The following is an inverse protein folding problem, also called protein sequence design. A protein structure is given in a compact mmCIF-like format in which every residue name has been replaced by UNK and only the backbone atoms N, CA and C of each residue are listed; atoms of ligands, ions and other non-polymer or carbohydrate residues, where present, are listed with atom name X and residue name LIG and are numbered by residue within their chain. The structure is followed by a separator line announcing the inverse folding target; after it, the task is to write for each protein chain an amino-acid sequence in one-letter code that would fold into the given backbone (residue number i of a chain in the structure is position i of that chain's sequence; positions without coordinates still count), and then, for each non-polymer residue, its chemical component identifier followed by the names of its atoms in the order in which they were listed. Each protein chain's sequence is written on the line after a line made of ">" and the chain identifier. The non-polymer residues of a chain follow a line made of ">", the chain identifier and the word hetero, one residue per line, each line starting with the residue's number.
data_IF_740390865962
#
_entry.id   IF_740390865962
#
_cell.length_a   1.000
_cell.length_b   1.000
_cell.length_c   1.000
_cell.angle_alpha   90.00
_cell.angle_beta   90.00
_cell.angle_gamma   90.00
#
_symmetry.space_group_name_H-M   'P 1'
#
loop_
_entity.id
_entity.type
_entity.pdbx_description
1 polymer ?
#
# COMPACT_ATOMS: atom_id res chain seq x y z
N UNK A 1 1.91 -9.29 1.81
CA UNK A 1 2.78 -9.47 1.05
C UNK A 1 3.78 -8.75 2.06
N UNK A 2 3.15 -7.24 2.46
CA UNK A 2 4.96 -6.92 3.29
C UNK A 2 5.02 -7.20 4.70
N UNK A 3 4.73 -8.17 4.96
CA UNK A 3 4.95 -9.39 6.45
C UNK A 3 6.20 -10.57 5.34
N UNK A 4 5.72 -10.71 4.56
CA UNK A 4 7.08 -11.73 3.85
C UNK A 4 8.06 -11.18 3.50
N UNK A 5 7.74 -9.46 2.64
CA UNK A 5 8.88 -8.96 2.05
C UNK A 5 9.80 -8.33 3.46
N UNK A 6 9.11 -8.02 4.07
CA UNK A 6 10.29 -7.75 5.60
C UNK A 6 10.76 -8.81 6.71
N UNK A 7 10.49 -9.83 6.48
CA UNK A 7 10.77 -10.79 6.63
C UNK A 7 11.92 -11.55 5.97
N UNK A 8 11.87 -11.69 4.64
CA UNK A 8 12.93 -11.92 3.30
C UNK A 8 14.23 -10.91 3.85
N UNK A 9 13.79 -9.30 4.11
CA UNK A 9 14.31 -8.51 4.01
C UNK A 9 15.79 -8.41 5.38
N UNK A 10 14.89 -8.64 6.34
CA UNK A 10 15.74 -9.10 7.50
C UNK A 10 16.50 -10.15 7.18
N UNK A 11 15.96 -11.61 6.85
CA UNK A 11 16.84 -12.84 6.69
C UNK A 11 18.17 -12.14 5.98
N UNK A 12 18.07 -12.00 4.70
CA UNK A 12 18.21 -11.77 3.73
C UNK A 12 19.58 -10.64 4.15
N UNK A 13 19.59 -9.75 5.03
CA UNK A 13 20.73 -8.98 5.56
C UNK A 13 21.04 -9.38 6.65
N UNK A 14 20.71 -10.16 7.53
CA UNK A 14 21.18 -10.39 9.42
C UNK A 14 21.37 -11.95 8.97
N UNK A 15 21.14 -12.86 8.09
CA UNK A 15 21.28 -14.25 8.14
C UNK A 15 21.13 -14.61 6.68
N UNK A 16 22.58 -14.07 5.82
CA UNK A 16 22.45 -14.54 4.23
C UNK A 16 22.42 -16.22 4.20
N UNK A 17 23.07 -16.62 4.92
CA UNK A 17 23.02 -18.29 4.67
C UNK A 17 22.30 -19.29 4.49
N UNK A 18 21.11 -18.45 5.50
CA UNK A 18 19.50 -18.85 5.92
C UNK A 18 18.84 -18.77 4.66
N UNK A 19 18.92 -18.02 4.21
CA UNK A 19 17.60 -16.89 2.53
C UNK A 19 18.44 -18.23 1.60
N UNK A 20 19.37 -18.75 1.28
CA UNK A 20 19.57 -19.29 0.26
C UNK A 20 18.84 -20.52 0.34
N UNK A 21 18.65 -21.01 1.35
CA UNK A 21 17.86 -22.35 1.45
C UNK A 21 16.26 -22.09 1.43
N UNK A 22 16.11 -21.25 2.52
CA UNK A 22 14.53 -20.82 3.22
C UNK A 22 13.92 -19.96 2.61
N UNK A 23 14.11 -18.93 1.53
CA UNK A 23 13.52 -18.16 1.22
C UNK A 23 11.59 -18.78 1.33
N UNK A 24 11.14 -19.43 1.22
CA UNK A 24 10.07 -19.71 0.81
C UNK A 24 9.29 -19.83 2.12
N UNK A 25 9.95 -20.23 2.94
CA UNK A 25 9.61 -20.73 4.38
C UNK A 25 9.63 -19.40 5.37
N UNK A 26 10.80 -18.76 4.78
CA UNK A 26 11.21 -17.19 5.50
C UNK A 26 9.51 -16.15 5.05
N UNK A 27 9.50 -15.98 3.80
CA UNK A 27 8.63 -15.48 3.18
C UNK A 27 6.91 -15.99 3.52
N UNK A 28 6.46 -17.36 3.74
CA UNK A 28 5.66 -17.70 4.57
C UNK A 28 4.82 -17.20 5.86
N UNK A 29 6.29 -17.80 6.61
CA UNK A 29 5.99 -17.26 8.04
C UNK A 29 5.84 -15.88 8.25
N UNK A 30 6.81 -14.74 7.64
CA UNK A 30 6.56 -13.61 7.75
C UNK A 30 5.01 -13.04 7.39
N UNK A 31 4.39 -13.81 6.29
CA UNK A 31 3.16 -13.33 5.69
C UNK A 31 2.05 -13.94 6.88
N UNK A 32 2.47 -15.55 7.42
CA UNK A 32 1.65 -15.75 8.75
C UNK A 32 1.88 -15.21 9.67
N UNK A 33 3.22 -14.21 10.60
CA UNK A 33 3.03 -13.44 11.38
C UNK A 33 2.41 -11.96 11.16
N UNK A 34 2.53 -11.80 9.99
CA UNK A 34 1.62 -10.24 9.82
C UNK A 34 0.16 -10.98 9.73
N UNK A 35 -0.01 -11.53 9.48
CA UNK A 35 -1.47 -11.85 9.21
C UNK A 35 -2.52 -11.97 10.95
N UNK A 36 -1.40 -13.12 11.74
CA UNK A 36 -1.84 -13.51 13.08
C UNK A 36 -1.48 -12.06 13.70
N UNK A 37 -0.90 -10.97 14.07
CA UNK A 37 -0.88 -9.14 14.29
C UNK A 37 -2.12 -9.03 14.12
N UNK A 38 -2.57 -8.70 12.68
CA UNK A 38 -4.14 -8.47 12.21
C UNK A 38 -4.96 -8.63 13.26
N UNK A 39 -4.84 -10.34 13.14
CA UNK A 39 -5.81 -11.10 13.44
C UNK A 39 -6.33 -10.87 15.69
N UNK A 40 -4.64 -10.38 15.99
CA UNK A 40 -4.26 -9.78 17.58
C UNK A 40 -5.61 -8.40 17.79
N UNK A 41 -5.07 -7.70 16.73
CA UNK A 41 -5.17 -6.34 16.56
C UNK A 41 -6.99 -6.51 16.68
N UNK A 42 -7.93 -7.47 15.80
CA UNK A 42 -9.15 -7.89 15.42
C UNK A 42 -9.26 -8.16 17.10
N UNK A 43 -8.71 -9.29 17.49
CA UNK A 43 -9.42 -10.58 18.45
C UNK A 43 -10.46 -9.75 19.37
N UNK A 44 -10.06 -8.39 20.01
CA UNK A 44 -11.07 -8.06 21.32
C UNK A 44 -12.27 -7.37 20.54
N UNK A 45 -12.56 -7.26 19.18
CA UNK A 45 -13.49 -6.42 18.41
C UNK A 45 -14.30 -7.57 18.03
N UNK A 46 -14.51 -8.84 18.53
CA UNK A 46 -14.83 -9.87 18.02
C UNK A 46 -14.61 -9.97 16.40
N UNK A 47 -13.50 -10.19 15.88
CA UNK A 47 -13.28 -10.22 14.58
C UNK A 47 -14.08 -9.47 13.97
N UNK A 48 -14.54 -8.29 13.55
CA UNK A 48 -15.03 -6.97 13.29
C UNK A 48 -14.81 -6.82 11.40
N UNK A 49 -15.18 -6.87 10.41
CA UNK A 49 -14.57 -7.04 9.02
C UNK A 49 -14.42 -5.38 9.23
N UNK A 50 -14.21 -4.80 9.75
CA UNK A 50 -13.59 -3.13 9.50
C UNK A 50 -12.70 -3.12 10.40
N UNK A 51 -12.31 -3.31 11.64
CA UNK A 51 -11.07 -3.34 12.30
C UNK A 51 -10.57 -4.63 11.73
N UNK A 52 -10.61 -5.65 11.25
CA UNK A 52 -9.49 -6.87 9.98
C UNK A 52 -9.24 -5.74 9.15
N UNK A 53 -9.75 -4.73 8.22
CA UNK A 53 -9.50 -3.80 7.38
C UNK A 53 -8.64 -2.96 7.81
N UNK A 54 -8.54 -2.10 9.06
CA UNK A 54 -8.29 -1.16 9.06
C UNK A 54 -6.80 -1.78 10.06
N UNK A 55 -6.59 -2.69 10.94
CA UNK A 55 -5.89 -3.40 11.16
C UNK A 55 -4.70 -3.71 10.45
N UNK A 56 -5.13 -4.57 9.23
CA UNK A 56 -4.40 -5.13 8.00
C UNK A 56 -3.65 -3.53 7.38
N UNK A 57 -4.61 -2.60 7.56
CA UNK A 57 -3.71 -1.51 6.86
C UNK A 57 -3.07 -0.97 7.64
N UNK A 58 -2.69 -0.77 8.79
CA UNK A 58 -1.99 -0.43 9.85
C UNK A 58 -0.84 -0.57 9.91
N UNK A 59 -0.99 -2.84 9.54
CA UNK A 59 0.23 -3.55 9.58
C UNK A 59 1.03 -3.38 8.40
N UNK A 60 0.12 -3.53 7.20
CA UNK A 60 0.81 -2.87 5.93
C UNK A 60 1.96 -1.42 6.15
N UNK A 61 1.21 -0.35 6.37
CA UNK A 61 1.75 0.43 6.17
C UNK A 61 2.89 0.38 7.41
N UNK A 62 2.82 0.06 8.59
CA UNK A 62 4.09 -0.01 9.73
C UNK A 62 5.38 -1.19 8.87
N UNK A 63 5.01 -2.23 8.15
CA UNK A 63 6.07 -3.23 7.50
C UNK A 63 6.95 -2.41 6.30
N UNK A 64 5.65 -1.78 5.63
CA UNK A 64 6.59 -0.70 4.38
C UNK A 64 7.22 0.07 4.95
N UNK A 65 7.19 0.62 5.62
CA UNK A 65 7.73 2.07 6.31
C UNK A 65 9.22 1.43 7.12
N UNK A 66 8.93 0.15 7.65
CA UNK A 66 10.61 -0.72 7.90
C UNK A 66 11.13 -1.06 6.49
N UNK A 67 10.34 -1.86 5.50
CA UNK A 67 11.07 -2.32 4.36
C UNK A 67 11.66 -1.55 3.16
N UNK A 68 10.66 0.20 3.97
CA UNK A 68 11.67 1.07 2.58
C UNK A 68 13.02 1.30 3.53
N UNK A 69 13.07 1.70 4.59
CA UNK A 69 13.94 2.05 5.78
C UNK A 69 15.02 1.37 5.04
N UNK A 70 14.69 -0.13 5.12
CA UNK A 70 15.74 -0.90 5.08
C UNK A 70 16.64 -1.34 3.73
N UNK A 71 15.66 -1.14 2.64
CA UNK A 71 15.88 -0.64 1.39
C UNK A 71 17.07 0.34 0.90
N UNK A 72 16.45 1.35 1.87
CA UNK A 72 17.59 2.63 1.59
C UNK A 72 19.02 2.71 2.63
N UNK A 73 18.81 1.85 3.10
CA UNK A 73 20.03 1.13 3.84
C UNK A 73 20.84 0.51 2.99
N UNK A 74 20.40 -0.23 2.62
CA UNK A 74 20.99 -1.78 1.79
C UNK A 74 20.64 -1.81 0.65
N UNK A 75 20.53 -0.72 0.04
CA UNK A 75 20.03 -0.99 -1.89
C UNK A 75 20.73 -2.09 -2.15
N UNK A 76 22.16 -1.73 -2.05
CA UNK A 76 23.07 -2.78 -3.41
C UNK A 76 22.62 -4.31 -2.91
N UNK A 77 22.12 -5.10 -1.42
CA UNK A 77 22.00 -6.02 -0.82
C UNK A 77 20.80 -6.81 -1.06
N UNK A 78 19.73 -6.02 -1.37
CA UNK A 78 18.00 -6.15 -0.98
C UNK A 78 17.73 -6.13 -2.30
N UNK A 79 18.28 -5.88 -3.96
CA UNK A 79 18.01 -5.96 -4.83
C UNK A 79 17.18 -7.30 -5.17
N UNK A 80 17.10 -8.50 -4.88
CA UNK A 80 16.63 -9.62 -5.17
C UNK A 80 15.57 -9.74 -4.48
N UNK A 81 15.64 -9.18 -3.37
CA UNK A 81 13.81 -8.98 -2.85
C UNK A 81 13.18 -7.79 -2.95
N UNK A 82 13.57 -6.75 -3.74
CA UNK A 82 12.66 -6.16 -5.05
C UNK A 82 12.06 -6.54 -6.09
N UNK A 83 13.15 -7.32 -6.51
CA UNK A 83 12.65 -8.18 -8.15
C UNK A 83 11.38 -9.47 -7.44
N UNK A 84 11.84 -10.24 -6.46
CA UNK A 84 10.69 -10.72 -6.02
C UNK A 84 9.72 -9.89 -5.33
N UNK A 85 9.51 -9.21 -4.78
CA UNK A 85 8.40 -7.61 -4.42
C UNK A 85 7.48 -7.84 -5.48
N UNK A 86 7.98 -7.33 -6.66
CA UNK A 86 7.37 -6.86 -7.98
C UNK A 86 6.09 -8.20 -8.70
N UNK A 87 6.48 -9.37 -8.38
CA UNK A 87 5.66 -10.83 -8.39
C UNK A 87 6.03 -11.44 -9.59
N UNK A 88 7.00 -12.54 -9.57
CA UNK A 88 7.57 -13.01 -11.14
C UNK A 88 6.78 -14.65 -10.91
N UNK A 89 6.20 -14.87 -12.23
CA UNK A 89 5.40 -16.09 -12.37
C UNK A 89 6.43 -16.83 -13.55
N UNK A 90 7.76 -16.55 -13.84
CA UNK A 90 8.83 -17.16 -14.88
C UNK A 90 8.91 -18.37 -13.63
N UNK A 91 8.85 -19.33 -14.20
CA UNK A 91 9.32 -20.75 -13.43
C UNK A 91 10.76 -21.81 -14.38
N UNK A 92 11.38 -21.73 -13.44
CA UNK A 92 12.46 -22.79 -13.64
C UNK A 92 12.42 -24.01 -13.76
N UNK A 93 11.64 -24.50 -12.46
CA UNK A 93 11.11 -26.05 -12.68
C UNK A 93 9.96 -26.33 -12.49
N UNK A 94 9.25 -27.11 -12.58
CA UNK A 94 8.10 -27.92 -12.47
C UNK A 94 7.67 -27.92 -10.84
N UNK A 95 8.24 -27.95 -9.96
CA UNK A 95 7.80 -28.39 -8.50
C UNK A 95 6.82 -27.13 -8.30
N UNK A 96 7.11 -25.34 -8.79
CA UNK A 96 6.19 -24.62 -8.16
C UNK A 96 4.77 -25.04 -8.57
N UNK A 97 4.49 -25.38 -10.10
CA UNK A 97 3.27 -25.14 -11.25
C UNK A 97 2.53 -27.08 -10.33
N UNK A 98 3.18 -28.00 -9.96
CA UNK A 98 2.82 -28.84 -9.11
C UNK A 98 1.72 -28.65 -7.65
N UNK A 99 2.50 -27.73 -6.99
CA UNK A 99 1.99 -27.09 -5.71
C UNK A 99 0.85 -26.40 -6.27
N UNK A 100 0.85 -25.76 -7.20
CA UNK A 100 -0.14 -24.32 -7.38
C UNK A 100 -1.35 -25.27 -7.75
N UNK A 101 -1.26 -26.19 -9.10
CA UNK A 101 -2.15 -26.97 -9.56
C UNK A 101 -2.58 -28.15 -8.20
N UNK A 102 -1.82 -28.70 -7.32
CA UNK A 102 -2.14 -29.30 -6.27
C UNK A 102 -3.47 -28.57 -5.28
N UNK A 103 -2.87 -27.27 -4.81
CA UNK A 103 -3.69 -26.40 -4.05
C UNK A 103 -5.17 -25.66 -5.07
N UNK A 104 -4.85 -25.33 -5.94
CA UNK A 104 -5.83 -25.23 -6.57
C UNK A 104 -7.15 -26.35 -7.25
N UNK A 105 -6.73 -27.75 -6.99
CA UNK A 105 -7.64 -28.99 -6.84
C UNK A 105 -8.23 -29.15 -5.19
N UNK A 106 -7.50 -28.87 -4.63
CA UNK A 106 -7.88 -28.96 -3.27
C UNK A 106 -8.94 -27.87 -2.37
N UNK A 107 -8.38 -26.65 -3.13
CA UNK A 107 -9.09 -25.31 -2.26
C UNK A 107 -10.65 -25.92 -2.57
N UNK A 108 -11.28 -26.06 -3.71
CA UNK A 108 -12.76 -25.69 -4.32
C UNK A 108 -12.92 -27.14 -3.27
N UNK A 109 -12.57 -28.09 -3.17
CA UNK A 109 -13.18 -29.55 -2.46
C UNK A 109 -13.46 -28.55 -0.63
N UNK A 110 -12.48 -28.10 -0.04
CA UNK A 110 -12.37 -27.79 1.11
C UNK A 110 -13.67 -26.56 1.10
N UNK A 111 -13.41 -25.31 0.08
CA UNK A 111 -15.37 -24.33 0.00
C UNK A 111 -15.76 -25.32 0.06
N UNK A 112 -16.53 -26.29 -0.54
CA UNK A 112 -17.48 -26.92 -1.04
C UNK A 112 -17.97 -26.91 0.80
N UNK A 113 -17.63 -27.95 1.91
CA UNK A 113 -17.99 -27.68 3.15
C UNK A 113 -18.21 -26.33 3.52
N UNK A 114 -17.88 -25.59 2.75
CA UNK A 114 -17.92 -23.93 3.99
C UNK A 114 -18.74 -23.24 2.70
N UNK A 115 -19.37 -23.76 1.53
CA UNK A 115 -20.95 -23.17 1.05
C UNK A 115 -22.34 -23.23 2.38
N UNK A 116 -22.41 -24.32 2.84
CA UNK A 116 -23.55 -24.24 3.82
C UNK A 116 -23.33 -23.18 4.80
N UNK A 117 -22.44 -23.09 5.13
CA UNK A 117 -22.67 -22.27 6.09
C UNK A 117 -22.19 -21.33 6.34
N UNK A 118 -21.14 -20.54 5.26
CA UNK A 118 -20.99 -19.36 4.68
C UNK A 118 -23.04 -18.64 3.88
N UNK A 119 -23.52 -19.98 3.13
CA UNK A 119 -24.96 -19.17 2.77
C UNK A 119 -25.88 -18.85 3.47
N UNK A 120 -25.71 -19.44 4.66
CA UNK A 120 -26.28 -19.19 6.31
C UNK A 120 -26.21 -17.86 6.78
N UNK A 121 -24.80 -17.52 6.61
CA UNK A 121 -24.34 -16.39 7.32
C UNK A 121 -24.47 -15.10 6.71
N UNK A 122 -25.01 -15.30 5.05
CA UNK A 122 -24.95 -14.21 4.37
C UNK A 122 -26.54 -13.92 4.39
N UNK A 123 -27.29 -14.38 5.28
CA UNK A 123 -28.50 -13.95 5.53
C UNK A 123 -28.61 -12.30 6.61
N UNK A 124 -28.09 -13.03 7.81
CA UNK A 124 -27.57 -12.09 9.01
C UNK A 124 -27.01 -13.28 10.33
N UNK A 125 -26.11 -12.09 10.89
CA UNK A 125 -25.53 -12.98 12.11
C UNK A 125 -26.32 -13.52 12.97
N UNK A 126 -27.08 -12.70 13.43
CA UNK A 126 -27.82 -13.16 14.48
C UNK A 126 -28.78 -14.49 13.83
N UNK A 127 -29.67 -14.93 13.13
CA UNK A 127 -30.12 -15.55 12.18
C UNK A 127 -29.25 -16.74 12.23
N UNK A 128 -27.90 -16.24 11.53
CA UNK A 128 -27.20 -17.60 11.41
C UNK A 128 -26.89 -18.37 12.87
N UNK A 129 -26.66 -17.37 13.94
CA UNK A 129 -26.38 -18.34 15.41
C UNK A 129 -28.05 -19.32 15.70
N UNK A 130 -29.08 -18.47 15.30
CA UNK A 130 -30.06 -19.12 15.78
C UNK A 130 -30.00 -20.30 15.03
N UNK A 131 -29.58 -20.31 13.67
CA UNK A 131 -29.91 -22.12 13.01
C UNK A 131 -28.67 -22.48 13.20
N UNK A 132 -27.90 -22.43 14.61
CA UNK A 132 -26.98 -23.26 15.17
C UNK A 132 -25.30 -23.09 14.66
N UNK A 133 -25.20 -22.16 13.42
CA UNK A 133 -23.81 -21.89 12.86
C UNK A 133 -23.05 -20.93 13.83
N UNK A 134 -21.94 -21.81 13.81
CA UNK A 134 -20.48 -20.80 15.27
C UNK A 134 -19.97 -20.40 14.31
N UNK A 135 -20.90 -18.82 14.14
CA UNK A 135 -20.19 -18.04 13.32
C UNK A 135 -18.59 -17.80 13.56
N UNK A 136 -18.58 -17.00 14.80
CA UNK A 136 -16.85 -16.76 14.83
C UNK A 136 -16.36 -17.68 14.54
N UNK A 137 -16.15 -18.92 14.41
CA UNK A 137 -15.24 -20.07 13.99
C UNK A 137 -15.27 -20.71 12.81
N UNK A 138 -16.62 -19.96 11.94
CA UNK A 138 -16.52 -20.56 10.69
C UNK A 138 -15.50 -19.27 10.00
N UNK A 139 -15.89 -17.66 10.44
CA UNK A 139 -15.14 -16.67 10.14
C UNK A 139 -13.53 -16.83 10.42
N UNK A 140 -12.73 -17.41 11.45
CA UNK A 140 -11.95 -17.42 12.10
C UNK A 140 -11.23 -18.45 10.70
N UNK A 141 -11.92 -19.73 10.37
CA UNK A 141 -11.75 -20.30 9.33
C UNK A 141 -11.92 -19.98 7.98
N UNK A 142 -12.49 -19.72 8.05
CA UNK A 142 -12.28 -18.71 6.37
C UNK A 142 -11.18 -17.95 6.63
N UNK A 143 -10.47 -17.03 7.39
CA UNK A 143 -9.59 -15.80 7.50
C UNK A 143 -8.66 -16.60 7.51
N UNK A 144 -8.38 -18.15 8.29
CA UNK A 144 -7.39 -18.68 7.91
C UNK A 144 -6.61 -19.42 6.74
N UNK A 145 -7.92 -19.88 6.02
CA UNK A 145 -7.98 -20.44 4.97
C UNK A 145 -7.37 -19.31 4.02
N UNK A 146 -7.75 -18.33 3.70
CA UNK A 146 -6.96 -16.99 3.24
C UNK A 146 -5.91 -17.09 3.24
N UNK A 147 -5.53 -16.70 4.96
CA UNK A 147 -4.26 -16.35 5.18
C UNK A 147 -2.82 -17.65 4.14
N UNK A 148 -3.45 -18.59 5.21
CA UNK A 148 -2.57 -19.83 4.68
C UNK A 148 -2.54 -19.57 2.77
N UNK A 149 -3.35 -19.42 1.92
CA UNK A 149 -3.76 -19.64 0.71
C UNK A 149 -2.68 -18.38 0.18
N UNK A 150 -2.63 -17.08 0.50
CA UNK A 150 -2.27 -16.41 0.10
C UNK A 150 -0.87 -16.18 0.73
N UNK A 151 -0.44 -16.19 1.65
CA UNK A 151 1.17 -16.86 2.35
C UNK A 151 1.59 -18.10 1.05
N UNK A 152 0.62 -18.93 0.80
CA UNK A 152 1.86 -19.90 -0.28
C UNK A 152 1.34 -19.13 -1.43
N UNK A 153 0.82 -18.46 -1.74
CA UNK A 153 0.88 -17.74 -3.09
C UNK A 153 2.32 -16.92 -3.36
N UNK A 154 2.33 -15.97 -2.01
CA UNK A 154 3.22 -14.68 -2.06
C UNK A 154 4.61 -15.21 -1.85
N UNK A 155 4.76 -16.38 -1.04
CA UNK A 155 6.12 -16.90 -0.56
C UNK A 155 6.60 -17.25 -1.90
N UNK A 156 6.21 -17.75 -3.39
CA UNK A 156 7.00 -19.04 -4.35
C UNK A 156 6.94 -17.86 -5.65
N UNK A 157 5.93 -17.08 -6.15
CA UNK A 157 6.02 -16.18 -7.15
C UNK A 157 5.98 -14.64 -6.22
N UNK A 158 6.11 -14.34 -5.19
CA UNK A 158 5.75 -12.61 -4.80
C UNK A 158 4.68 -12.08 -4.63
N UNK A 159 4.57 -10.56 -4.93
CA UNK A 159 3.60 -10.15 -4.67
C UNK A 159 2.47 -9.73 -5.53
N UNK A 160 1.20 -10.68 -5.98
CA UNK A 160 0.20 -10.00 -7.18
C UNK A 160 -0.80 -9.83 -6.45
N UNK A 161 -0.55 -8.49 -6.90
CA UNK A 161 -1.64 -7.40 -6.58
C UNK A 161 -3.28 -7.50 -7.00
N UNK A 162 -4.35 -7.31 -6.82
CA UNK A 162 -5.52 -6.84 -7.17
C UNK A 162 -6.34 -7.90 -8.13
N UNK A 163 -5.66 -8.93 -8.02
CA UNK A 163 -6.30 -10.23 -8.64
C UNK A 163 -7.80 -11.23 -7.90
N UNK A 164 -7.56 -11.18 -6.71
CA UNK A 164 -8.57 -11.45 -6.14
C UNK A 164 -9.82 -10.32 -6.08
N UNK A 165 -9.36 -8.99 -5.90
CA UNK A 165 -10.20 -7.64 -5.53
C UNK A 165 -11.02 -7.54 -6.98
N UNK A 166 -10.31 -7.69 -8.43
CA UNK A 166 -11.09 -7.71 -9.45
C UNK A 166 -11.63 -8.81 -9.56
N UNK A 167 -11.27 -10.29 -9.61
CA UNK A 167 -11.94 -11.52 -9.62
C UNK A 167 -13.45 -11.10 -8.61
N UNK A 168 -13.30 -10.57 -7.85
CA UNK A 168 -14.80 -10.54 -6.86
C UNK A 168 -15.22 -9.69 -6.70
N UNK A 169 -15.10 -8.06 -7.59
CA UNK A 169 -15.59 -7.29 -8.40
C UNK A 169 -16.68 -7.82 -9.81
N UNK A 170 -15.77 -8.49 -10.36
CA UNK A 170 -16.36 -8.56 -11.43
C UNK A 170 -17.48 -9.86 -11.33
N UNK A 171 -17.43 -10.75 -10.61
CA UNK A 171 -18.51 -11.59 -9.92
C UNK A 171 -19.47 -11.04 -9.45
N UNK A 172 -19.15 -9.87 -8.51
CA UNK A 172 -20.34 -8.81 -8.06
C UNK A 172 -21.57 -7.87 -9.16
N UNK A 173 -20.76 -8.13 -10.38
CA UNK A 173 -21.27 -6.84 -11.69
C UNK A 173 -22.17 -8.57 -12.06
N UNK A 174 -21.39 -9.63 -12.08
CA UNK A 174 -22.70 -10.27 -12.96
C UNK A 174 -23.84 -10.79 -12.29
N UNK A 175 -23.99 -10.32 -10.58
CA UNK A 175 -24.90 -10.60 -10.05
C UNK A 175 -25.32 -12.07 -9.33
N UNK A 176 -24.35 -12.94 -9.69
CA UNK A 176 -24.14 -14.13 -9.07
C UNK A 176 -25.02 -14.61 -7.51
N UNK A 177 -26.26 -14.72 -7.47
CA UNK A 177 -26.33 -14.72 -6.21
C UNK A 177 -26.44 -16.01 -5.75
N UNK A 178 -25.67 -17.68 -6.11
CA UNK A 178 -25.70 -18.86 -4.94
C UNK A 178 -24.22 -18.44 -4.70
N UNK A 179 -23.97 -18.50 -3.27
CA UNK A 179 -22.49 -18.54 -2.81
C UNK A 179 -21.92 -19.75 -3.67
N UNK A 180 -21.87 -20.71 -3.78
CA UNK A 180 -20.80 -21.67 -4.69
C UNK A 180 -20.57 -21.25 -5.60
N UNK A 181 -21.68 -21.24 -6.56
CA UNK A 181 -21.22 -20.43 -7.94
C UNK A 181 -20.70 -19.11 -7.65
N UNK A 182 -20.65 -18.33 -7.21
CA UNK A 182 -19.88 -17.28 -6.82
C UNK A 182 -18.73 -17.75 -6.31
N UNK A 183 -17.80 -18.20 -5.50
CA UNK A 183 -16.93 -18.59 -5.16
C UNK A 183 -16.26 -19.53 -6.81
N UNK A 184 -16.67 -20.12 -7.34
CA UNK A 184 -16.04 -21.03 -8.96
C UNK A 184 -16.18 -19.74 -9.24
N UNK A 185 -17.09 -19.21 -9.76
CA UNK A 185 -16.79 -17.40 -10.68
C UNK A 185 -15.71 -16.85 -10.52
N UNK A 186 -15.51 -16.56 -9.09
CA UNK A 186 -13.97 -15.90 -8.51
C UNK A 186 -12.96 -16.72 -8.70
N UNK A 187 -12.86 -17.95 -8.65
CA UNK A 187 -11.95 -18.63 -9.25
C UNK A 187 -11.38 -19.05 -10.70
N UNK A 188 -12.44 -18.89 -11.44
CA UNK A 188 -12.39 -18.92 -13.05
C UNK A 188 -11.90 -17.53 -13.69
N UNK A 189 -12.79 -16.54 -13.23
CA UNK A 189 -12.12 -14.87 -13.27
C UNK A 189 -10.65 -14.97 -12.39
N UNK A 190 -10.24 -15.36 -11.41
CA UNK A 190 -9.22 -15.35 -10.82
C UNK A 190 -7.69 -15.55 -11.69
N UNK A 191 -8.28 -16.79 -12.03
CA UNK A 191 -7.24 -17.79 -13.16
C UNK A 191 -7.26 -17.13 -14.22
N UNK A 192 -7.98 -16.54 -15.08
CA UNK A 192 -8.31 -16.48 -16.33
C UNK A 192 -7.53 -14.78 -16.13
N UNK A 193 -7.50 -14.06 -15.24
CA UNK A 193 -7.18 -12.41 -15.15
C UNK A 193 -5.46 -13.44 -15.23
N UNK A 194 -4.78 -13.98 -14.32
CA UNK A 194 -3.74 -14.13 -14.46
C UNK A 194 -3.12 -14.93 -15.31
N UNK A 195 -3.67 -15.85 -16.20
CA UNK A 195 -3.75 -16.14 -17.35
C UNK A 195 -3.44 -14.77 -18.85
N UNK A 196 -4.72 -14.20 -18.65
CA UNK A 196 -4.03 -13.53 -19.72
C UNK A 196 -3.67 -12.24 -19.43
N UNK A 197 -3.02 -11.77 -18.25
CA UNK A 197 -1.61 -11.07 -17.61
C UNK A 197 -0.30 -11.79 -17.84
N UNK A 198 -0.38 -12.99 -17.89
CA UNK A 198 0.82 -13.74 -18.48
C UNK A 198 1.14 -13.52 -19.95
N UNK A 199 0.17 -13.87 -20.50
CA UNK A 199 0.24 -14.10 -21.64
C UNK A 199 0.57 -12.52 -22.50
N UNK A 200 0.31 -11.41 -21.99
CA UNK A 200 0.73 -10.20 -22.10
C UNK A 200 1.69 -9.70 -21.69
N UNK A 201 2.44 -10.33 -20.85
CA UNK A 201 3.30 -10.19 -19.74
C UNK A 201 4.70 -10.96 -20.98
N UNK A 202 4.42 -12.15 -21.40
CA UNK A 202 5.26 -12.65 -22.46
C UNK A 202 5.14 -12.24 -23.66
N UNK A 203 4.39 -11.56 -24.38
CA UNK A 203 4.37 -10.52 -25.68
C UNK A 203 4.98 -9.61 -25.61
N UNK A 204 5.38 -8.91 -24.70
CA UNK A 204 5.36 -7.77 -24.27
C UNK A 204 6.77 -7.30 -24.19
N UNK A 205 7.12 -8.35 -23.11
CA UNK A 205 8.44 -8.31 -22.52
C UNK A 205 9.80 -8.57 -23.57
N UNK A 206 9.69 -9.13 -24.91
CA UNK A 206 10.46 -8.95 -25.82
C UNK A 206 10.67 -7.63 -26.05
N UNK A 207 9.50 -6.37 -26.29
CA UNK A 207 9.89 -5.45 -27.05
C UNK A 207 10.20 -4.33 -25.85
N UNK A 208 9.92 -4.77 -24.39
CA UNK A 208 10.45 -3.65 -23.71
C UNK A 208 11.99 -3.90 -22.82
N UNK A 209 12.08 -5.27 -22.78
CA UNK A 209 13.79 -5.44 -23.22
C UNK A 209 14.69 -4.45 -23.17
N UNK A 210 14.56 -4.26 -25.19
CA UNK A 210 15.80 -3.48 -25.50
C UNK A 210 15.99 -2.10 -25.12
N UNK A 211 14.24 -1.50 -24.53
CA UNK A 211 14.08 -0.20 -24.45
C UNK A 211 14.33 0.35 -23.01
N UNK A 212 14.15 -0.46 -22.23
CA UNK A 212 14.04 -0.65 -20.77
C UNK A 212 15.14 -1.53 -19.54
N UNK A 213 15.49 -2.49 -20.42
CA UNK A 213 16.21 -3.49 -19.77
C UNK A 213 15.47 -3.86 -18.83
N UNK A 214 14.74 -4.08 -18.75
CA UNK A 214 13.49 -5.12 -17.62
C UNK A 214 12.68 -6.10 -18.03
N UNK A 215 12.68 -7.01 -17.43
CA UNK A 215 11.66 -8.25 -17.83
C UNK A 215 10.13 -7.37 -17.10
N UNK A 216 9.42 -7.33 -17.69
CA UNK A 216 8.04 -7.03 -17.01
C UNK A 216 7.68 -7.98 -16.17
N UNK A 217 7.44 -7.43 -14.49
CA UNK A 217 7.01 -8.73 -13.50
C UNK A 217 5.28 -8.58 -13.44
N UNK A 218 4.94 -9.65 -13.52
CA UNK A 218 3.66 -10.18 -14.18
C UNK A 218 2.79 -9.63 -12.94
N UNK A 219 3.17 -9.47 -11.64
CA UNK A 219 2.40 -8.65 -10.23
C UNK A 219 2.41 -7.18 -10.29
N UNK A 220 2.91 -6.91 -10.83
CA UNK A 220 3.17 -5.18 -11.37
C UNK A 220 1.63 -5.19 -12.38
N UNK A 221 1.87 -5.97 -13.41
CA UNK A 221 1.01 -5.89 -14.92
C UNK A 221 -0.24 -6.20 -14.48
N UNK A 222 -0.58 -7.26 -13.39
CA UNK A 222 -1.57 -7.54 -12.32
C UNK A 222 -2.26 -6.19 -11.89
N UNK A 223 -1.88 -5.71 -11.27
CA UNK A 223 -2.01 -4.53 -10.30
C UNK A 223 -2.15 -3.49 -10.92
N UNK A 224 -1.28 -3.39 -12.50
CA UNK A 224 -1.96 -2.02 -13.23
C UNK A 224 -3.75 -2.54 -14.31
N UNK A 225 -3.88 -3.79 -14.43
CA UNK A 225 -5.41 -4.58 -15.11
C UNK A 225 -6.72 -4.41 -14.54
N UNK A 226 -5.82 -4.90 -13.12
CA UNK A 226 -6.73 -5.57 -11.73
C UNK A 226 -7.26 -4.41 -11.28
N UNK A 227 -6.45 -3.04 -11.15
CA UNK A 227 -7.24 -1.65 -10.69
C UNK A 227 -7.83 -0.96 -12.21
N UNK A 228 -6.95 -0.94 -12.89
CA UNK A 228 -8.08 -0.68 -14.48
C UNK A 228 -9.27 -1.43 -14.44
N UNK A 229 -9.33 -2.86 -14.39
CA UNK A 229 -10.76 -3.49 -14.49
C UNK A 229 -11.68 -2.40 -13.16
N UNK A 230 -10.93 -2.87 -12.01
CA UNK A 230 -12.13 -2.53 -10.60
C UNK A 230 -12.82 -0.72 -11.09
N UNK A 231 -11.86 -0.10 -11.53
CA UNK A 231 -12.09 1.38 -11.90
C UNK A 231 -13.08 1.30 -13.06
N UNK A 232 -13.42 0.76 -14.11
CA UNK A 232 -13.97 0.64 -15.34
C UNK A 232 -15.52 -0.23 -14.77
N UNK A 233 -15.17 -1.06 -13.98
CA UNK A 233 -16.38 -1.34 -13.68
C UNK A 233 -17.43 -0.47 -12.67
N UNK A 234 -16.57 0.17 -11.09
CA UNK A 234 -17.42 0.86 -10.28
C UNK A 234 -17.71 2.34 -11.53
N UNK A 235 -17.01 2.66 -12.40
CA UNK A 235 -17.80 3.60 -13.54
C UNK A 235 -18.95 3.17 -13.72
N UNK A 236 -18.95 1.91 -14.33
CA UNK A 236 -20.11 1.58 -15.41
C UNK A 236 -21.65 1.11 -14.00
N UNK A 237 -21.15 0.92 -13.18
CA UNK A 237 -22.26 0.47 -12.06
C UNK A 237 -22.76 1.85 -11.20
N UNK A 238 -21.92 2.93 -11.12
CA UNK A 238 -22.73 3.95 -11.15
C UNK A 238 -23.98 4.65 -10.88
N UNK A 239 -24.59 4.26 -11.79
CA UNK A 239 -25.91 4.84 -12.52
C UNK A 239 -26.61 3.87 -12.10
N UNK A 240 -26.27 3.20 -10.85
CA UNK A 240 -27.72 2.81 -9.97
C UNK A 240 -27.54 3.30 -8.67
N UNK A 241 -28.59 3.94 -8.46
CA UNK A 241 -29.08 4.73 -7.12
C UNK A 241 -28.79 3.73 -5.77
N UNK A 242 -27.65 3.62 -4.98
CA UNK A 242 -27.21 2.61 -4.00
C UNK A 242 -28.06 3.15 -2.74
N UNK A 243 -29.21 1.88 -2.26
CA UNK A 243 -29.44 2.44 -0.69
C UNK A 243 -28.07 2.77 0.12
N UNK A 244 -27.88 4.03 0.78
CA UNK A 244 -26.52 4.46 1.75
C UNK A 244 -26.51 3.52 2.71
N UNK A 245 -25.94 2.53 2.57
CA UNK A 245 -25.40 1.58 3.95
C UNK A 245 -24.87 2.54 5.06
N UNK A 246 -25.61 2.69 6.26
CA UNK A 246 -25.14 3.36 6.81
C UNK A 246 -23.55 2.75 7.70
N UNK A 247 -22.64 3.01 7.23
CA UNK A 247 -21.47 2.89 7.45
C UNK A 247 -21.64 2.95 9.54
N UNK A 248 -21.68 1.40 10.11
CA UNK A 248 -21.88 2.16 11.78
C UNK A 248 -20.54 3.00 12.52
N UNK A 249 -21.10 4.10 12.80
CA UNK A 249 -20.41 4.50 13.83
C UNK A 249 -18.99 3.95 14.52
N UNK A 250 -18.20 3.11 14.36
CA UNK A 250 -16.84 2.97 14.72
C UNK A 250 -16.52 3.68 15.99
N UNK A 251 -16.91 4.90 16.03
CA UNK A 251 -16.26 5.69 17.00
C UNK A 251 -17.44 6.49 18.26
N UNK A 252 -18.89 5.68 18.06
CA UNK A 252 -19.85 5.66 19.29
C UNK A 252 -19.61 6.06 20.55
N UNK A 253 -17.88 5.43 20.44
CA UNK A 253 -17.11 5.66 22.11
C UNK A 253 -17.59 7.10 22.56
N UNK A 254 -17.66 6.90 23.90
CA UNK A 254 -18.12 7.75 24.79
C UNK A 254 -17.53 8.78 24.49
N UNK A 255 -17.40 10.02 24.00
CA UNK A 255 -17.07 11.14 23.45
C UNK A 255 -16.46 12.37 24.50
N UNK A 256 -14.82 11.65 25.21
CA UNK A 256 -13.76 11.83 25.52
C UNK A 256 -13.58 13.38 25.07
N UNK A 257 -14.23 14.28 26.06
CA UNK A 257 -13.61 15.77 25.80
C UNK A 257 -12.19 15.91 26.67
N UNK A 258 -11.01 15.95 25.91
CA UNK A 258 -9.86 16.77 26.03
C UNK A 258 -10.22 17.79 26.86
N UNK A 259 -10.05 17.93 28.23
CA UNK A 259 -10.07 19.41 28.68
C UNK A 259 -8.86 20.32 28.24
N UNK A 260 -9.03 21.51 28.26
CA UNK A 260 -8.22 22.45 27.69
C UNK A 260 -6.76 22.04 28.58
N UNK A 261 -6.79 21.73 29.90
CA UNK A 261 -5.13 21.06 30.48
C UNK A 261 -4.50 19.88 29.65
N UNK A 262 -5.12 18.84 29.08
CA UNK A 262 -4.87 18.00 28.34
C UNK A 262 -4.33 18.72 27.16
N UNK A 263 -4.90 19.30 26.65
CA UNK A 263 -3.79 20.18 25.60
C UNK A 263 -2.46 21.42 25.55
N UNK A 264 -2.83 21.93 27.10
CA UNK A 264 -1.75 22.05 27.34
C UNK A 264 -0.33 21.69 27.54
N UNK A 265 -1.01 20.55 28.44
CA UNK A 265 0.36 19.18 28.44
C UNK A 265 0.71 18.96 27.12
N UNK A 266 -0.35 19.12 26.43
CA UNK A 266 1.04 17.84 25.45
C UNK A 266 1.53 18.96 23.92
N UNK A 267 1.03 20.32 24.26
CA UNK A 267 1.63 21.69 23.52
C UNK A 267 2.89 21.75 24.69
N UNK A 268 3.04 22.17 25.78
CA UNK A 268 4.13 21.69 26.38
C UNK A 268 4.98 21.33 25.97
N UNK A 269 4.73 19.59 26.22
CA UNK A 269 5.82 18.41 25.75
C UNK A 269 5.97 18.91 24.33
N UNK A 270 5.38 18.62 23.88
CA UNK A 270 5.96 19.10 22.06
C UNK A 270 6.96 20.23 22.00
N UNK A 271 6.28 21.55 22.70
CA UNK A 271 7.77 22.71 23.12
C UNK A 271 8.51 22.12 23.67
N UNK A 272 8.90 20.83 24.60
CA UNK A 272 10.11 20.83 25.01
C UNK A 272 10.53 19.95 24.29
N UNK A 273 10.27 19.06 23.86
CA UNK A 273 10.72 17.91 22.39
C UNK A 273 11.40 18.64 21.52
N UNK A 274 10.37 19.34 21.04
CA UNK A 274 11.27 20.58 19.76
C UNK A 274 12.17 21.49 20.26
N UNK A 275 12.96 21.97 21.55
CA UNK A 275 13.44 22.37 21.98
C UNK A 275 14.94 21.89 22.24
N UNK A 276 14.65 20.49 22.60
CA UNK A 276 15.46 18.96 23.25
C UNK A 276 16.24 18.88 21.59
N UNK A 277 15.85 18.51 20.70
CA UNK A 277 15.91 18.02 19.30
C UNK A 277 16.80 18.92 18.52
N UNK A 278 16.23 20.37 18.81
CA UNK A 278 17.32 21.21 18.42
C UNK A 278 18.38 21.75 18.75
N UNK A 279 18.68 21.58 20.46
CA UNK A 279 19.63 21.63 20.78
C UNK A 279 21.20 20.80 21.57
N UNK A 280 20.20 19.28 21.38
CA UNK A 280 20.82 17.77 22.11
C UNK A 280 21.55 17.33 20.85
N UNK A 281 22.69 17.35 20.66
CA UNK A 281 23.33 16.82 19.47
C UNK A 281 24.45 15.79 20.05
N UNK A 282 24.87 14.87 19.60
CA UNK A 282 25.98 13.85 19.65
C UNK A 282 27.65 14.47 19.18
N UNK A 283 28.35 14.92 20.43
CA UNK A 283 30.01 14.79 20.27
C UNK A 283 30.58 14.19 19.58
N UNK A 284 31.90 14.37 19.37
CA UNK A 284 32.96 13.49 18.45
C UNK A 284 33.44 12.17 19.19
N UNK A 285 32.45 11.92 20.07
CA UNK A 285 33.17 10.43 21.13
C UNK A 285 31.73 9.89 21.47
N UNK A 286 30.62 10.30 20.25
CA UNK A 286 29.11 10.05 20.46
C UNK A 286 28.33 10.05 21.94
N UNK A 287 28.64 10.94 22.71
CA UNK A 287 28.23 11.54 24.01
C UNK A 287 26.94 12.27 23.53
N UNK A 288 25.72 12.19 24.16
CA UNK A 288 24.72 13.38 23.47
C UNK A 288 25.10 14.09 24.55
N UNK A 289 24.83 16.01 24.25
CA UNK A 289 24.87 17.04 24.90
C UNK A 289 24.73 18.14 24.52
N UNK A 290 24.56 19.29 25.12
CA UNK A 290 23.84 21.02 24.93
C UNK A 290 24.88 21.49 24.06
N UNK A 291 25.06 21.08 22.52
CA UNK A 291 26.65 21.12 21.96
C UNK A 291 26.50 21.86 20.76
N UNK A 292 25.08 21.87 20.20
CA UNK A 292 24.44 22.10 18.80
C UNK A 292 24.65 23.81 18.89
N UNK A 293 25.97 24.27 18.11
CA UNK A 293 25.82 25.65 17.47
C UNK A 293 25.00 25.98 16.89
N UNK A 294 24.58 27.76 16.99
CA UNK A 294 22.95 28.04 17.05
C UNK A 294 23.17 28.43 15.30
N UNK A 295 24.29 28.43 14.78
CA UNK A 295 24.36 28.53 12.96
C UNK A 295 24.21 26.82 12.30
N UNK A 296 24.25 26.28 12.95
CA UNK A 296 23.69 24.78 12.80
C UNK A 296 22.56 24.36 12.71
N UNK A 297 21.93 24.94 13.79
CA UNK A 297 20.31 24.98 14.71
C UNK A 297 19.76 25.86 12.96
N UNK A 298 20.18 27.21 12.76
CA UNK A 298 19.39 27.73 11.90
C UNK A 298 19.43 27.30 10.35
N UNK A 299 20.71 26.67 9.82
CA UNK A 299 20.91 26.09 8.41
C UNK A 299 20.01 24.92 8.18
N UNK A 300 20.28 23.79 9.92
CA UNK A 300 20.01 22.46 9.60
C UNK A 300 18.90 22.29 10.26
N UNK A 301 18.49 22.47 11.57
CA UNK A 301 18.19 21.45 12.11
C UNK A 301 16.78 22.20 12.61
N UNK A 302 16.36 23.72 12.12
CA UNK A 302 15.21 24.46 12.39
C UNK A 302 14.20 24.19 11.24
N UNK A 303 14.88 23.92 9.74
CA UNK A 303 14.02 24.41 8.55
C UNK A 303 13.35 23.07 8.65
N UNK A 304 14.44 21.70 8.85
CA UNK A 304 13.88 20.31 9.17
C UNK A 304 12.95 20.28 10.43
N UNK A 305 12.52 20.83 11.22
CA UNK A 305 11.85 20.86 12.50
C UNK A 305 10.31 21.22 11.58
N UNK A 306 10.60 22.40 11.40
CA UNK A 306 9.51 23.17 10.95
C UNK A 306 8.90 22.66 9.73
N UNK A 307 9.69 22.60 8.69
CA UNK A 307 9.34 21.22 8.03
C UNK A 307 8.00 19.99 8.06
N UNK A 308 9.18 18.95 8.76
CA UNK A 308 7.87 18.24 9.79
C UNK A 308 6.86 18.76 10.16
N UNK A 309 6.51 19.54 11.01
CA UNK A 309 5.37 19.94 11.58
C UNK A 309 4.46 20.64 10.52
N UNK A 310 4.96 21.54 10.17
CA UNK A 310 4.16 22.10 8.63
C UNK A 310 3.35 20.84 8.11
N UNK A 311 4.25 19.93 7.47
CA UNK A 311 3.38 18.69 7.18
C UNK A 311 2.61 17.50 7.59
N UNK A 312 2.88 17.87 8.68
CA UNK A 312 2.02 16.91 9.84
C UNK A 312 0.84 17.69 10.05
N UNK A 313 0.48 19.01 10.01
CA UNK A 313 -0.36 20.14 10.22
C UNK A 313 -1.27 19.79 8.93
N UNK A 314 -0.85 20.09 7.94
CA UNK A 314 -1.38 19.88 6.11
C UNK A 314 -1.84 18.53 6.21
N UNK A 315 -0.77 17.11 6.55
CA UNK A 315 -1.20 16.09 6.06
C UNK A 315 -2.68 15.61 7.49
N UNK A 316 -2.69 15.90 8.74
CA UNK A 316 -3.44 15.80 9.66
C UNK A 316 -4.67 16.55 8.85
N UNK A 317 -4.93 17.87 8.77
CA UNK A 317 -5.98 18.21 8.31
C UNK A 317 -6.46 18.01 6.96
N UNK A 318 -5.79 17.69 5.75
CA UNK A 318 -6.63 16.76 4.68
C UNK A 318 -6.85 15.45 4.73
N UNK A 319 -6.35 14.60 5.74
CA UNK A 319 -7.04 13.75 6.71
C UNK A 319 -8.60 13.45 7.31
N UNK A 320 -8.39 14.77 7.89
CA UNK A 320 -10.19 15.28 8.44
C UNK A 320 -11.22 15.74 8.31
N UNK A 321 -10.58 16.30 6.76
CA UNK A 321 -11.28 16.68 5.75
C UNK A 321 -12.08 15.95 4.51
N UNK A 322 -11.26 14.54 4.55
CA UNK A 322 -11.47 13.66 3.63
C UNK A 322 -12.45 12.68 4.30
N UNK A 323 -12.22 12.87 5.78
CA UNK A 323 -13.13 11.66 6.66
C UNK A 323 -14.34 12.09 6.59
N UNK A 324 -14.29 13.55 6.79
CA UNK A 324 -15.80 14.04 6.75
C UNK A 324 -16.30 14.32 5.71
N UNK A 325 -15.36 14.32 4.50
CA UNK A 325 -16.36 14.41 3.68
C UNK A 325 -17.09 13.34 3.28
N UNK A 326 -16.15 11.92 2.94
CA UNK A 326 -16.57 10.86 2.95
C UNK A 326 -17.15 9.90 4.03
N UNK A 327 -17.67 10.84 5.03
CA UNK A 327 -18.44 10.10 6.23
C UNK A 327 -17.32 8.63 6.58
N UNK A 328 -16.25 8.54 6.53
CA UNK A 328 -15.43 7.05 6.44
C UNK A 328 -13.90 7.39 6.91
N UNK A 329 -13.89 7.09 8.30
CA UNK A 329 -12.84 7.04 8.59
C UNK A 329 -11.58 6.58 8.52
N UNK A 330 -12.00 5.68 7.63
CA UNK A 330 -10.77 5.23 6.84
C UNK A 330 -9.96 6.16 5.50
N UNK A 331 -10.61 7.00 5.05
CA UNK A 331 -10.30 7.93 4.16
C UNK A 331 -9.12 8.64 4.72
N UNK A 332 -8.03 8.70 3.80
CA UNK A 332 -7.01 9.61 3.63
C UNK A 332 -6.47 9.57 2.40
N UNK A 333 -5.40 10.75 2.34
CA UNK A 333 -4.61 10.89 0.95
C UNK A 333 -4.25 10.03 0.72
N UNK A 334 -3.63 8.95 1.55
CA UNK A 334 -2.73 7.95 0.81
C UNK A 334 -3.65 6.75 0.37
N UNK A 335 -4.54 6.40 1.04
CA UNK A 335 -5.53 5.57 0.64
C UNK A 335 -6.33 5.63 -0.30
N UNK A 336 -6.55 7.29 -0.64
CA UNK A 336 -7.42 7.62 -2.13
C UNK A 336 -6.16 7.72 -3.35
N UNK A 337 -5.28 7.79 -3.28
CA UNK A 337 -4.78 7.61 -4.13
C UNK A 337 -3.28 8.77 -4.06
N UNK A 338 -3.97 9.91 -3.85
CA UNK A 338 -3.68 11.17 -3.63
C UNK A 338 -1.85 11.39 -4.00
N UNK A 339 -1.24 11.03 -2.82
CA UNK A 339 -0.16 10.52 -2.26
C UNK A 339 0.52 9.73 -3.39
N UNK A 340 -0.12 8.69 -3.66
CA UNK A 340 0.92 8.10 -5.24
C UNK A 340 0.21 8.13 -6.64
N UNK A 341 -0.01 9.45 -6.46
CA UNK A 341 -0.17 10.28 -7.76
C UNK A 341 0.91 11.23 -7.72
N UNK A 342 0.75 11.97 -6.81
CA UNK A 342 1.98 12.71 -6.73
C UNK A 342 3.37 12.07 -6.72
N UNK A 343 3.33 11.06 -5.74
CA UNK A 343 5.13 9.94 -6.20
C UNK A 343 4.96 9.91 -7.80
N UNK A 344 4.31 9.47 -8.36
CA UNK A 344 4.10 9.21 -9.72
C UNK A 344 4.63 10.26 -10.44
N UNK A 345 4.00 11.44 -10.38
CA UNK A 345 4.58 12.40 -10.64
C UNK A 345 5.62 13.11 -10.91
N UNK A 346 6.70 12.87 -9.24
CA UNK A 346 7.62 13.28 -8.93
C UNK A 346 8.85 12.15 -10.37
N UNK A 347 8.35 11.03 -10.16
CA UNK A 347 9.52 10.08 -11.16
C UNK A 347 9.38 10.26 -12.07
N UNK A 348 7.96 10.82 -13.00
CA UNK A 348 7.97 10.64 -14.55
C UNK A 348 8.68 12.33 -14.60
N UNK A 349 8.81 13.10 -13.93
CA UNK A 349 9.67 14.23 -13.75
C UNK A 349 11.16 13.53 -13.61
N UNK A 350 11.58 13.23 -13.07
CA UNK A 350 13.01 12.32 -12.73
C UNK A 350 13.41 11.64 -13.84
N UNK A 351 12.26 10.59 -14.65
CA UNK A 351 12.95 9.98 -16.02
C UNK A 351 12.68 10.96 -17.02
N UNK A 352 12.05 12.07 -17.22
CA UNK A 352 11.50 13.15 -18.86
C UNK A 352 12.66 14.16 -18.47
N UNK A 353 13.20 14.60 -17.29
CA UNK A 353 14.01 15.62 -16.79
C UNK A 353 14.65 16.09 -17.94
N UNK A 354 15.60 15.36 -18.39
CA UNK A 354 16.63 15.81 -19.49
C UNK A 354 16.23 16.41 -20.54
N UNK A 355 14.87 15.18 -20.89
CA UNK A 355 14.59 16.07 -22.61
C UNK A 355 13.65 17.21 -22.11
N UNK A 356 13.26 17.54 -21.19
CA UNK A 356 12.19 18.45 -20.42
C UNK A 356 13.57 19.86 -20.90
N UNK A 357 14.76 19.53 -20.20
CA UNK A 357 15.52 20.76 -20.12
C UNK A 357 16.17 21.11 -21.28
N UNK A 358 16.36 19.98 -22.33
CA UNK A 358 17.03 20.13 -23.70
C UNK A 358 16.15 20.93 -24.32
N UNK A 359 14.59 20.01 -24.67
CA UNK A 359 13.85 20.65 -25.26
C UNK A 359 13.83 22.54 -24.78
N UNK A 360 13.37 22.85 -24.01
CA UNK A 360 13.25 23.99 -22.94
C UNK A 360 14.59 25.14 -23.50
N UNK A 361 16.10 24.37 -23.53
CA UNK A 361 16.97 24.99 -23.74
C UNK A 361 17.30 25.78 -22.37
N UNK A 362 16.35 24.69 -21.41
CA UNK A 362 16.85 25.50 -19.83
C UNK A 362 18.27 25.23 -19.43
N UNK A 363 19.51 25.44 -18.72
CA UNK A 363 20.61 25.36 -17.75
C UNK A 363 19.86 24.11 -16.87
N UNK A 364 20.79 23.29 -16.63
CA UNK A 364 20.47 22.44 -15.22
C UNK A 364 20.87 22.88 -13.82
N UNK A 365 20.56 24.24 -13.61
CA UNK A 365 20.83 25.06 -12.49
C UNK A 365 19.60 24.60 -11.61
N UNK A 366 20.37 24.52 -10.30
CA UNK A 366 19.73 24.17 -9.10
C UNK A 366 18.55 24.14 -8.89
N UNK A 367 17.77 25.33 -9.53
CA UNK A 367 16.56 25.70 -9.27
C UNK A 367 15.38 24.85 -9.82
N UNK A 368 16.13 24.91 -11.37
CA UNK A 368 15.29 23.50 -11.85
C UNK A 368 15.09 21.77 -11.10
N UNK A 369 16.24 21.31 -10.89
CA UNK A 369 16.50 20.59 -10.62
C UNK A 369 16.00 19.98 -9.09
N UNK A 370 15.46 21.69 -8.13
CA UNK A 370 14.69 20.91 -7.23
C UNK A 370 13.20 21.18 -7.47
N UNK A 371 13.00 22.48 -8.22
CA UNK A 371 11.45 22.93 -8.62
C UNK A 371 10.61 21.79 -9.55
N UNK A 372 11.20 21.32 -10.32
CA UNK A 372 10.82 20.64 -11.31
C UNK A 372 9.99 18.82 -10.65
N UNK A 373 10.30 18.63 -9.90
CA UNK A 373 10.34 17.43 -9.30
C UNK A 373 9.09 17.68 -8.17
N UNK A 374 9.02 18.96 -7.27
CA UNK A 374 8.04 19.59 -6.62
C UNK A 374 6.88 20.15 -7.70
N UNK A 375 7.03 20.42 -8.98
CA UNK A 375 5.72 20.93 -9.79
C UNK A 375 4.85 19.54 -10.48
N UNK A 376 6.20 18.48 -10.67
CA UNK A 376 5.43 17.39 -11.07
C UNK A 376 4.65 16.54 -10.06
N UNK A 377 5.28 16.50 -8.99
CA UNK A 377 4.54 15.94 -7.23
C UNK A 377 3.05 16.84 -7.29
N UNK A 378 3.11 18.06 -7.27
CA UNK A 378 1.84 18.96 -7.32
C UNK A 378 0.89 18.70 -8.07
N UNK A 379 1.61 18.46 -9.48
CA UNK A 379 0.39 18.19 -10.51
C UNK A 379 -0.06 16.41 -10.43
N UNK A 380 1.16 15.96 -10.38
CA UNK A 380 0.25 14.10 -10.07
C UNK A 380 -0.54 14.09 -9.05
N UNK A 381 -0.58 15.16 -7.95
CA UNK A 381 -1.51 14.98 -7.25
C UNK A 381 -3.03 15.56 -7.08
N UNK A 382 -2.69 17.05 -8.04
CA UNK A 382 -3.93 17.32 -8.10
C UNK A 382 -4.61 16.54 -9.60
N UNK A 383 -4.11 16.19 -10.15
CA UNK A 383 -4.72 15.02 -11.29
C UNK A 383 -5.56 14.16 -10.64
N UNK A 384 -4.90 13.43 -9.67
CA UNK A 384 -5.75 12.17 -8.88
C UNK A 384 -6.87 12.78 -8.03
N UNK A 385 -6.46 14.44 -7.10
CA UNK A 385 -7.54 14.83 -6.50
C UNK A 385 -8.36 14.92 -7.51
N UNK A 386 -8.38 15.87 -8.59
CA UNK A 386 -9.84 15.57 -9.54
C UNK A 386 -10.50 14.31 -9.84
N UNK A 387 -9.90 13.61 -10.44
CA UNK A 387 -10.29 12.52 -10.62
C UNK A 387 -10.97 11.77 -9.71
N UNK A 388 -10.74 11.53 -8.75
CA UNK A 388 -11.33 11.46 -7.19
C UNK A 388 -12.40 12.44 -6.42
N UNK A 389 -12.79 13.61 -7.07
CA UNK A 389 -13.50 14.33 -6.72
C UNK A 389 -14.88 14.23 -7.91
N UNK A 390 -13.86 14.33 -9.30
CA UNK A 390 -15.19 14.11 -10.38
C UNK A 390 -16.15 12.51 -10.35
N UNK A 391 -15.13 11.72 -9.40
CA UNK A 391 -15.88 10.46 -9.11
C UNK A 391 -16.58 10.48 -8.07
N UNK A 392 -16.43 11.38 -6.93
CA UNK A 392 -17.22 11.29 -5.96
C UNK A 392 -18.58 11.75 -5.92
N UNK A 393 -18.87 12.51 -7.15
CA UNK A 393 -20.21 13.06 -7.25
C UNK A 393 -20.83 11.84 -8.30
N UNK A 394 -20.38 10.57 -8.00
CA UNK A 394 -21.30 9.99 -9.12
C UNK A 394 -21.28 8.20 -7.92
N UNK A 395 -20.20 8.40 -6.98
CA UNK A 395 -19.97 6.83 -6.35
C UNK A 395 -20.49 7.08 -4.72
N UNK A 396 -20.80 6.35 -4.14
CA UNK A 396 -20.91 6.08 -2.77
C UNK A 396 -19.66 6.05 -2.28
N UNK A 397 -19.42 6.22 -0.80
CA UNK A 397 -18.39 6.81 -0.24
C UNK A 397 -17.43 5.14 0.09
N UNK A 398 -17.98 3.91 -0.01
CA UNK A 398 -17.16 2.91 -0.18
C UNK A 398 -16.80 2.30 -1.64
N UNK A 399 -17.70 3.03 -2.46
CA UNK A 399 -16.88 2.64 -3.65
C UNK A 399 -15.68 3.78 -4.13
N UNK A 400 -16.20 4.93 -3.78
CA UNK A 400 -14.99 5.83 -3.64
C UNK A 400 -13.43 5.71 -3.01
N UNK A 401 -13.48 4.71 -1.98
CA UNK A 401 -12.92 4.15 -1.18
C UNK A 401 -12.20 2.88 -2.09
N UNK A 402 -12.74 2.23 -2.69
CA UNK A 402 -12.15 1.26 -3.58
C UNK A 402 -11.72 2.22 -4.56
N UNK A 403 -12.10 2.34 -5.41
CA UNK A 403 -11.67 3.56 -6.68
C UNK A 403 -10.43 3.69 -5.89
N UNK A 404 -10.25 4.62 -4.97
CA UNK A 404 -8.77 5.66 -4.43
C UNK A 404 -7.74 4.30 -4.19
N UNK A 405 -8.21 3.25 -3.66
CA UNK A 405 -7.34 2.22 -3.10
C UNK A 405 -6.59 1.47 -4.99
N UNK A 406 -7.60 1.35 -5.63
CA UNK A 406 -7.58 1.06 -6.95
C UNK A 406 -6.38 1.95 -7.85
N UNK A 407 -6.54 3.42 -7.64
CA UNK A 407 -5.88 4.16 -8.40
C UNK A 407 -4.35 4.09 -7.95
N UNK A 408 -4.48 4.00 -6.41
CA UNK A 408 -2.95 3.57 -5.85
C UNK A 408 -2.28 2.56 -5.66
N UNK A 409 -3.35 1.29 -6.84
CA UNK A 409 -2.39 0.50 -7.40
C UNK A 409 -2.18 0.42 -8.57
N UNK A 410 -2.47 1.24 -9.29
CA UNK A 410 -2.38 1.87 -10.34
C UNK A 410 -0.91 2.37 -10.58
N UNK A 411 -0.79 3.33 -10.21
CA UNK A 411 0.17 4.37 -9.44
C UNK A 411 0.92 3.57 -9.20
N UNK A 412 1.21 2.76 -8.47
CA UNK A 412 2.14 1.65 -7.56
C UNK A 412 2.75 0.77 -8.54
N UNK A 413 1.76 0.70 -9.20
CA UNK A 413 2.58 -0.81 -10.40
C UNK A 413 3.39 -0.07 -11.39
N UNK A 414 3.02 0.85 -11.73
CA UNK A 414 3.97 2.24 -12.62
C UNK A 414 5.18 2.19 -12.32
N UNK A 415 4.79 2.52 -10.99
CA UNK A 415 6.49 2.95 -10.10
C UNK A 415 7.29 1.71 -9.90
N UNK A 416 6.59 0.51 -9.15
CA UNK A 416 7.66 -0.66 -9.40
C UNK A 416 8.33 -0.96 -11.16
N UNK A 417 7.77 -0.49 -12.33
CA UNK A 417 8.05 -1.14 -13.34
C UNK A 417 9.12 0.12 -13.50
N UNK A 418 9.02 1.17 -13.46
CA UNK A 418 10.35 2.20 -13.45
C UNK A 418 11.07 1.44 -11.78
N UNK A 419 11.03 2.07 -10.86
CA UNK A 419 11.52 0.86 -9.89
C UNK A 419 13.34 0.06 -10.51
N UNK A 420 12.60 -0.64 -11.13
CA UNK A 420 13.15 -1.98 -11.84
C UNK A 420 13.94 -1.99 -13.17
N UNK A 421 13.73 -0.57 -14.04
CA UNK A 421 14.47 -0.06 -15.09
C UNK A 421 15.88 0.08 -15.02
N UNK A 422 16.74 -0.30 -13.99
CA UNK A 422 18.06 -0.03 -13.59
C UNK A 422 18.11 1.72 -13.99
N UNK A 423 17.42 2.60 -13.96
CA UNK A 423 17.95 4.43 -14.03
C UNK A 423 19.10 4.30 -13.46
N UNK A 424 20.04 5.00 -13.38
CA UNK A 424 20.85 5.81 -12.74
C UNK A 424 20.37 6.74 -11.79
N UNK A 425 19.19 7.15 -12.28
CA UNK A 425 18.82 8.36 -11.15
C UNK A 425 17.67 7.41 -9.93
N UNK A 426 17.55 6.41 -10.12
CA UNK A 426 16.68 5.47 -8.96
C UNK A 426 17.11 5.82 -7.41
N UNK A 427 18.20 5.95 -7.34
CA UNK A 427 18.49 6.59 -5.79
C UNK A 427 18.01 7.52 -5.69
N UNK A 428 17.93 8.66 -6.51
CA UNK A 428 17.41 9.73 -6.31
C UNK A 428 16.05 9.90 -6.53
N UNK A 429 15.14 8.80 -6.91
CA UNK A 429 13.34 8.52 -6.89
C UNK A 429 13.22 7.94 -5.42
N UNK A 430 14.04 7.06 -5.22
CA UNK A 430 13.72 6.18 -3.84
C UNK A 430 14.11 6.61 -2.93
N UNK A 431 14.99 7.92 -2.25
CA UNK A 431 15.30 9.18 -1.35
C UNK A 431 13.94 9.82 -1.54
N UNK A 432 13.58 10.34 -2.61
CA UNK A 432 12.03 11.10 -2.48
C UNK A 432 10.97 10.38 -1.94
N UNK A 433 10.96 9.30 -2.43
CA UNK A 433 9.28 8.41 -2.15
C UNK A 433 9.95 8.26 -0.43
N UNK A 434 11.17 8.21 0.02
CA UNK A 434 10.66 7.71 1.40
C UNK A 434 10.50 8.94 2.38
N UNK A 435 10.07 10.33 1.92
CA UNK A 435 9.92 11.22 2.42
C UNK A 435 10.79 11.91 3.76
N UNK A 436 11.98 12.32 3.05
CA UNK A 436 13.33 12.49 3.93
C UNK A 436 12.52 14.06 4.08
N UNK A 437 13.07 14.59 4.90
CA UNK A 437 13.25 15.89 5.18
C UNK A 437 14.28 16.82 5.76
N UNK A 438 15.49 15.69 4.87
CA UNK A 438 16.87 15.88 5.24
C UNK A 438 17.42 17.16 4.05
N UNK A 439 16.46 17.61 3.06
CA UNK A 439 16.83 18.42 2.12
C UNK A 439 16.26 19.57 2.18
N UNK A 440 15.58 20.18 3.73
CA UNK A 440 14.56 20.79 3.89
C UNK A 440 15.32 22.16 4.26
N UNK A 441 15.81 22.94 2.92
CA UNK A 441 16.63 24.16 2.94
C UNK A 441 15.73 25.15 3.65
N UNK A 442 16.36 26.47 4.19
CA UNK A 442 15.29 27.41 4.84
C UNK A 442 14.44 28.12 4.00
N UNK A 443 14.81 28.45 2.31
CA UNK A 443 14.36 28.58 1.58
C UNK A 443 12.59 27.88 1.31
N UNK A 444 12.99 26.77 1.55
CA UNK A 444 11.74 25.65 1.70
C UNK A 444 10.71 25.74 2.60
N UNK A 445 11.36 25.36 3.63
CA UNK A 445 10.69 25.47 4.95
C UNK A 445 9.91 26.75 5.34
N UNK A 446 10.72 28.05 4.73
CA UNK A 446 9.73 29.05 4.67
C UNK A 446 8.48 28.57 3.40
N UNK A 447 8.50 28.13 2.72
CA UNK A 447 7.46 28.01 1.23
C UNK A 447 6.48 26.98 1.97
N UNK A 448 6.35 26.35 3.18
CA UNK A 448 5.56 25.29 3.56
C UNK A 448 4.38 25.93 4.64
N UNK A 449 5.00 27.10 5.44
CA UNK A 449 4.70 27.63 6.47
C UNK A 449 3.49 29.04 5.68
#
# INVERSE_FOLDING_TARGET
>A
GTGAQLALLIVTLFFPSFGLYGSFWVAFVGALLSMGLVFAIAANSRMNPVVLILGGLVVNILFSAISSLLMIFFSERVMGVMAWESGNLTQTSWQNSQFFVLISLILPVILLFLVKPLTIMSLDERQAKALGVPVAAVRMLVVTLVAVVTASVVSRVGVLSFVGLAAASVVNVVAIRPIGQRLMAGFAFGAMLLWLTNNIVMLLSPSFKPLLNITLPVGSVTGILGAGLIIWLVIRQSKQPMIAEQSPSLLAGKRRYFGGGFWAVALGLLLLLTVGVLHISPDAMGSFGWHAEVSFIESFRLPRTLSAMATGVMLATAGVLLQNLTRNPMASPEVMGISSGAALGVVLVFVFSPLILGTLGLATDSFWTLGLPLLGGLLGAALVLLLVLWLARRLSSSYLLLVGVAISALMGGILTLIKLSGDPRLQAMLNWLSGTTYHAYPVTAWALL
#
